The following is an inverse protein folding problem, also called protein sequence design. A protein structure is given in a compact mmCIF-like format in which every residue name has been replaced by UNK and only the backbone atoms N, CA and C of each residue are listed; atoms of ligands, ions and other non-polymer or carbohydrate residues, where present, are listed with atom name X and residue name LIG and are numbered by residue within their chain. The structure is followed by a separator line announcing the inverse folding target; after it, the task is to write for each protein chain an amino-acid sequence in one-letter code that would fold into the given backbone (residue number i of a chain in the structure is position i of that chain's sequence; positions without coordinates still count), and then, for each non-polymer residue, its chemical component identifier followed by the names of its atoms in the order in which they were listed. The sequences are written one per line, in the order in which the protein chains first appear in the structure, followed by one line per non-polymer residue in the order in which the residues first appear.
data_IF_281922724388
#
_entry.id   IF_281922724388
#
_cell.length_a   1.000
_cell.length_b   1.000
_cell.length_c   1.000
_cell.angle_alpha   90.00
_cell.angle_beta   90.00
_cell.angle_gamma   90.00
#
_symmetry.space_group_name_H-M   'P 1'
#
loop_
_entity.id
_entity.type
_entity.pdbx_description
1 polymer ?
#
# COMPACT_ATOMS: atom_id res chain seq x y z
N UNK A 1 -20.54 4.85 -9.73
CA UNK A 1 -19.41 4.71 -9.58
C UNK A 1 -18.97 4.65 -10.73
N UNK A 2 -17.62 5.09 -11.10
CA UNK A 2 -17.12 4.53 -11.96
C UNK A 2 -15.89 3.69 -11.60
N UNK A 3 -15.71 2.66 -12.93
CA UNK A 3 -15.10 1.37 -12.43
C UNK A 3 -14.29 1.47 -13.88
N UNK A 4 -13.32 1.84 -13.61
CA UNK A 4 -12.21 1.12 -15.06
C UNK A 4 -10.66 0.68 -14.58
N UNK A 5 -10.32 -0.40 -15.71
CA UNK A 5 -8.88 -0.47 -15.31
C UNK A 5 -7.88 -0.27 -16.27
N UNK A 6 -7.13 0.62 -15.79
CA UNK A 6 -5.96 1.31 -16.18
C UNK A 6 -4.93 0.19 -16.36
N UNK A 7 -4.17 0.50 -17.67
CA UNK A 7 -2.97 -0.17 -17.82
C UNK A 7 -1.60 0.82 -18.24
N UNK A 8 -0.87 0.77 -16.74
CA UNK A 8 0.05 1.88 -15.73
C UNK A 8 0.97 2.06 -16.62
N UNK A 9 1.78 1.16 -17.41
CA UNK A 9 2.75 0.88 -18.52
C UNK A 9 2.11 1.64 -19.88
N UNK A 10 1.08 1.34 -20.55
CA UNK A 10 0.67 2.11 -21.36
C UNK A 10 0.26 3.59 -21.37
N UNK A 11 0.08 3.53 -19.93
CA UNK A 11 -0.50 5.27 -19.66
C UNK A 11 0.53 6.20 -19.50
N UNK A 12 1.55 5.84 -18.89
CA UNK A 12 3.16 6.62 -18.64
C UNK A 12 4.25 6.27 -20.30
N UNK A 13 3.50 5.51 -21.08
CA UNK A 13 4.11 5.29 -22.30
C UNK A 13 5.74 4.60 -21.52
N UNK A 14 5.57 3.55 -21.16
CA UNK A 14 6.99 2.94 -20.55
C UNK A 14 6.71 1.81 -20.92
N UNK A 15 7.66 1.16 -21.41
CA UNK A 15 7.89 -0.54 -22.22
C UNK A 15 8.08 -1.36 -20.99
N UNK A 16 6.54 -2.63 -21.43
CA UNK A 16 6.25 -3.28 -20.16
C UNK A 16 7.45 -4.19 -20.36
N UNK A 17 7.78 -4.64 -19.20
CA UNK A 17 8.72 -6.02 -19.20
C UNK A 17 7.98 -7.10 -19.38
N UNK A 18 8.43 -8.27 -20.20
CA UNK A 18 7.57 -9.74 -20.20
C UNK A 18 7.26 -10.24 -18.99
N UNK A 19 5.68 -10.81 -19.04
CA UNK A 19 4.82 -10.95 -17.98
C UNK A 19 4.77 -10.20 -16.95
N UNK A 20 5.06 -8.68 -16.77
CA UNK A 20 4.86 -7.99 -15.87
C UNK A 20 2.93 -7.55 -15.86
N UNK A 21 2.70 -6.98 -14.95
CA UNK A 21 1.03 -6.51 -14.61
C UNK A 21 0.99 -5.24 -14.23
N UNK A 22 1.24 -4.70 -13.85
CA UNK A 22 0.81 -3.47 -13.96
C UNK A 22 -0.35 -2.31 -14.25
N UNK A 23 -1.30 -3.21 -13.81
CA UNK A 23 -3.02 -2.52 -13.75
C UNK A 23 -3.50 -2.14 -12.13
N UNK A 24 -4.04 -1.09 -13.04
CA UNK A 24 -4.61 -0.38 -11.46
C UNK A 24 -6.31 -0.10 -11.90
N UNK A 25 -6.87 -0.79 -10.85
CA UNK A 25 -8.72 -1.16 -10.89
C UNK A 25 -8.73 0.61 -9.82
N UNK A 26 -9.77 1.31 -10.83
CA UNK A 26 -10.46 2.65 -10.37
C UNK A 26 -11.89 2.31 -9.60
N UNK A 27 -12.11 2.94 -8.28
CA UNK A 27 -13.34 2.86 -7.81
C UNK A 27 -13.64 4.65 -7.32
N UNK A 28 -14.42 4.84 -8.38
CA UNK A 28 -14.42 6.56 -8.11
C UNK A 28 -15.96 7.05 -8.57
N UNK A 29 -16.34 7.71 -7.04
CA UNK A 29 -17.31 8.22 -7.04
C UNK A 29 -17.89 9.18 -8.60
N UNK A 30 -18.97 9.43 -9.00
CA UNK A 30 -19.20 9.80 -10.48
C UNK A 30 -19.96 11.41 -10.08
N UNK A 31 -19.86 11.78 -10.88
CA UNK A 31 -20.13 13.35 -10.16
C UNK A 31 -21.87 13.77 -10.41
N UNK A 32 -22.14 14.16 -9.35
CA UNK A 32 -24.01 14.56 -9.47
C UNK A 32 -24.53 15.40 -9.81
N UNK A 33 -25.43 15.89 -10.09
CA UNK A 33 -26.01 17.60 -10.85
C UNK A 33 -26.99 17.49 -9.10
N UNK A 34 -27.03 16.84 -8.27
CA UNK A 34 -27.92 16.78 -7.13
C UNK A 34 -27.30 16.74 -6.05
N UNK A 35 -25.64 16.81 -6.00
CA UNK A 35 -25.41 16.76 -4.88
C UNK A 35 -24.19 17.81 -5.19
N UNK A 36 -23.47 18.85 -4.39
CA UNK A 36 -22.40 19.51 -4.33
C UNK A 36 -21.14 18.47 -4.15
N UNK A 37 -20.55 19.00 -4.94
CA UNK A 37 -19.33 18.04 -5.60
C UNK A 37 -18.06 18.11 -4.08
N UNK A 38 -18.03 17.05 -3.91
CA UNK A 38 -16.78 17.03 -2.53
C UNK A 38 -15.51 16.30 -3.05
N UNK A 39 -14.54 16.89 -2.52
CA UNK A 39 -13.09 16.74 -2.82
C UNK A 39 -12.81 15.46 -1.92
N UNK A 40 -12.24 14.46 -2.19
CA UNK A 40 -12.28 13.68 -1.30
C UNK A 40 -10.96 12.82 -1.03
N UNK A 41 -10.67 12.28 -0.66
CA UNK A 41 -9.00 11.66 0.13
C UNK A 41 -8.93 10.48 -1.00
N UNK A 42 -7.93 9.96 -1.36
CA UNK A 42 -7.69 8.86 -1.93
C UNK A 42 -7.01 7.63 -1.25
N UNK A 43 -7.06 6.68 -1.86
CA UNK A 43 -6.75 5.15 -1.22
C UNK A 43 -6.20 4.21 -2.19
N UNK A 44 -4.72 4.03 -2.04
CA UNK A 44 -4.02 3.03 -2.98
C UNK A 44 -4.32 1.75 -1.85
N UNK A 45 -4.88 0.73 -2.70
CA UNK A 45 -5.02 -0.89 -2.15
C UNK A 45 -4.03 -1.42 -2.63
N UNK A 46 -3.20 -2.03 -1.86
CA UNK A 46 -1.65 -3.20 -2.44
C UNK A 46 -1.95 -4.49 -1.61
N UNK A 47 -2.47 -5.41 -2.60
CA UNK A 47 -3.33 -6.56 -1.76
C UNK A 47 -1.66 -7.11 -1.26
N UNK A 48 -1.82 -9.06 -0.55
CA UNK A 48 -0.54 -9.38 -0.33
C UNK A 48 -0.60 -10.65 -1.32
N UNK A 49 0.09 -11.56 -1.22
CA UNK A 49 0.25 -12.60 -1.75
C UNK A 49 1.61 -13.05 -2.06
N UNK A 50 2.55 -12.69 -0.93
CA UNK A 50 3.96 -13.57 -1.19
C UNK A 50 4.87 -13.29 -2.20
N UNK A 51 4.52 -12.05 -3.29
CA UNK A 51 5.11 -12.15 -4.40
C UNK A 51 4.42 -12.95 -5.70
N UNK A 52 4.00 -13.54 -5.50
CA UNK A 52 3.66 -15.01 -6.23
C UNK A 52 2.13 -14.81 -6.44
N UNK A 53 1.25 -14.08 -6.09
CA UNK A 53 0.12 -13.72 -6.39
C UNK A 53 -0.89 -12.72 -5.81
N UNK A 54 -1.87 -11.72 -6.26
CA UNK A 54 -2.28 -10.63 -6.05
C UNK A 54 -3.41 -11.72 -5.13
N UNK A 55 -3.92 -11.30 -3.82
CA UNK A 55 -4.91 -11.58 -2.74
C UNK A 55 -5.64 -10.45 -3.23
N UNK A 56 -6.71 -11.42 -3.49
CA UNK A 56 -8.64 -11.44 -4.10
C UNK A 56 -9.16 -10.70 -2.67
N UNK A 57 -8.38 -11.61 -1.31
CA UNK A 57 -9.67 -10.87 -0.39
C UNK A 57 -8.71 -9.57 0.22
N UNK A 58 -7.54 -9.19 0.14
CA UNK A 58 -7.11 -7.88 0.51
C UNK A 58 -7.37 -7.09 -0.76
N UNK A 59 -8.36 -6.86 -1.93
CA UNK A 59 -8.39 -6.14 -2.60
C UNK A 59 -9.66 -5.79 -3.26
N UNK A 60 -10.43 -5.86 -3.72
CA UNK A 60 -11.53 -5.55 -4.05
C UNK A 60 -12.62 -4.61 -2.75
N UNK A 61 -12.62 -5.43 -2.07
CA UNK A 61 -13.54 -5.52 -0.49
C UNK A 61 -13.09 -4.47 0.80
N UNK A 62 -11.49 -4.44 0.51
CA UNK A 62 -10.70 -3.17 0.98
C UNK A 62 -11.15 -1.62 0.88
N UNK A 63 -11.24 -1.57 -0.81
CA UNK A 63 -11.32 -0.58 -1.66
C UNK A 63 -12.96 -0.16 -1.34
N UNK A 64 -13.93 -1.16 -1.81
CA UNK A 64 -15.18 -0.81 -1.53
C UNK A 64 -15.40 -0.11 0.12
N UNK A 65 -14.77 -0.71 1.34
CA UNK A 65 -14.86 -0.11 2.59
C UNK A 65 -14.22 1.36 2.57
N UNK A 66 -13.19 1.69 1.79
CA UNK A 66 -12.53 3.05 1.64
C UNK A 66 -13.71 4.16 1.12
N UNK A 67 -14.50 3.31 0.10
CA UNK A 67 -15.14 4.01 -0.98
C UNK A 67 -16.75 4.77 -0.14
N UNK A 68 -16.80 3.44 1.05
CA UNK A 68 -18.13 3.61 1.18
C UNK A 68 -18.37 4.64 2.50
N UNK A 69 -16.76 4.58 3.19
CA UNK A 69 -16.02 5.69 3.95
C UNK A 69 -15.64 7.31 3.38
N UNK A 70 -16.26 7.54 2.47
CA UNK A 70 -16.10 8.70 1.16
C UNK A 70 -14.52 9.22 0.53
N UNK A 71 -13.86 8.02 0.27
CA UNK A 71 -12.60 7.75 -0.33
C UNK A 71 -12.60 7.80 -1.88
N UNK A 72 -12.11 8.27 -2.98
CA UNK A 72 -11.59 7.34 -3.86
C UNK A 72 -11.15 5.96 -4.06
N UNK A 73 -11.18 4.99 -4.11
CA UNK A 73 -10.55 3.69 -4.20
C UNK A 73 -9.74 3.47 -5.22
N UNK A 74 -8.72 2.89 -5.20
CA UNK A 74 -8.19 2.13 -6.28
C UNK A 74 -7.06 0.92 -5.72
N UNK A 75 -6.73 -0.15 -6.87
CA UNK A 75 -6.49 -1.36 -6.19
C UNK A 75 -5.47 -1.65 -7.34
N UNK A 76 -4.39 -1.98 -6.43
CA UNK A 76 -2.81 -2.10 -7.75
C UNK A 76 -2.90 -3.92 -7.64
N UNK A 77 -2.72 -4.09 -9.41
CA UNK A 77 -2.77 -5.39 -9.89
C UNK A 77 -1.34 -5.56 -10.03
N UNK A 78 -0.26 -5.99 -9.48
CA UNK A 78 1.45 -5.58 -9.16
C UNK A 78 1.81 -6.47 -9.88
N UNK A 79 3.35 -6.69 -10.57
CA UNK A 79 3.69 -7.70 -11.09
C UNK A 79 4.19 -8.94 -9.70
N UNK A 80 4.06 -10.22 -10.01
CA UNK A 80 4.05 -11.57 -9.79
C UNK A 80 4.74 -12.87 -10.16
N UNK A 81 5.27 -11.90 -11.27
CA UNK A 81 5.54 -12.94 -11.98
C UNK A 81 7.35 -13.49 -11.34
N UNK A 82 7.65 -14.81 -11.50
CA UNK A 82 8.77 -15.39 -11.20
C UNK A 82 10.35 -14.41 -12.01
N UNK A 83 10.12 -13.99 -13.44
CA UNK A 83 10.79 -13.29 -14.39
C UNK A 83 10.58 -12.08 -14.05
N UNK A 84 9.57 -11.53 -12.72
CA UNK A 84 9.88 -9.66 -12.34
C UNK A 84 9.93 -9.71 -11.40
N UNK A 85 11.25 -9.19 -10.74
CA UNK A 85 11.46 -8.96 -9.66
C UNK A 85 11.98 -7.45 -9.25
N UNK A 86 12.25 -6.73 -8.44
CA UNK A 86 12.73 -5.34 -8.10
C UNK A 86 13.69 -4.92 -9.18
N UNK A 87 13.36 -3.74 -9.13
CA UNK A 87 12.08 -2.86 -9.10
C UNK A 87 11.25 -2.59 -9.50
N UNK A 88 10.54 -3.49 -10.60
CA UNK A 88 9.31 -3.41 -11.04
C UNK A 88 7.92 -2.99 -10.30
N UNK A 89 7.84 -3.59 -9.07
CA UNK A 89 6.66 -3.70 -8.20
C UNK A 89 6.46 -1.79 -7.55
N UNK A 90 7.90 -1.41 -7.12
CA UNK A 90 8.42 -0.52 -6.92
C UNK A 90 7.86 0.65 -7.69
N UNK A 91 8.34 0.59 -9.48
CA UNK A 91 7.73 1.52 -10.22
C UNK A 91 5.88 1.36 -10.24
N UNK A 92 5.10 -0.18 -10.76
CA UNK A 92 4.09 0.04 -10.44
C UNK A 92 3.29 0.54 -9.48
N UNK A 93 3.86 0.58 -8.18
CA UNK A 93 3.39 1.59 -7.03
C UNK A 93 3.40 3.06 -7.33
N UNK A 94 4.73 3.40 -7.81
CA UNK A 94 4.99 4.50 -8.11
C UNK A 94 4.15 5.33 -9.26
N UNK A 95 3.92 4.42 -10.57
CA UNK A 95 2.82 5.02 -11.15
C UNK A 95 1.57 5.07 -10.60
N UNK A 96 0.95 4.18 -9.96
CA UNK A 96 -0.13 3.87 -9.62
C UNK A 96 -0.74 5.08 -8.38
N UNK A 97 0.41 5.83 -7.46
CA UNK A 97 0.62 7.03 -6.85
C UNK A 97 0.11 8.35 -8.07
N UNK A 98 1.38 8.26 -8.86
CA UNK A 98 1.03 9.30 -10.02
C UNK A 98 -0.12 9.93 -10.87
N UNK A 99 -0.75 8.16 -11.46
CA UNK A 99 -1.87 8.22 -12.26
C UNK A 99 -2.81 9.28 -11.23
N UNK A 100 -3.19 8.70 -9.83
CA UNK A 100 -4.07 9.28 -8.76
C UNK A 100 -4.11 10.51 -9.10
N UNK A 101 -2.84 11.29 -8.27
CA UNK A 101 -2.41 12.78 -8.56
C UNK A 101 -2.60 13.40 -10.13
N UNK A 102 -2.00 12.75 -11.18
CA UNK A 102 -2.89 13.58 -12.43
C UNK A 102 -4.51 13.67 -12.93
N UNK A 103 -4.48 12.30 -12.22
CA UNK A 103 -6.17 12.63 -12.38
C UNK A 103 -6.81 13.41 -11.43
N UNK A 104 -6.50 13.71 -10.20
CA UNK A 104 -6.94 13.99 -9.20
C UNK A 104 -8.55 15.18 -9.06
N UNK A 105 -7.77 16.54 -10.72
CA UNK A 105 -9.03 17.35 -10.63
C UNK A 105 -10.51 16.30 -11.13
N UNK A 106 -9.80 15.71 -12.44
CA UNK A 106 -10.88 14.98 -13.38
C UNK A 106 -12.07 13.89 -12.15
N UNK A 107 -11.56 13.59 -10.97
CA UNK A 107 -11.68 12.53 -10.27
C UNK A 107 -12.55 13.45 -8.50
N UNK A 108 -12.32 14.60 -8.53
CA UNK A 108 -12.67 15.32 -7.31
C UNK A 108 -11.69 14.57 -6.41
N UNK A 109 -10.84 14.26 -6.51
CA UNK A 109 -9.66 13.51 -5.61
C UNK A 109 -8.82 14.64 -4.63
N UNK A 110 -8.54 14.68 -3.64
CA UNK A 110 -7.48 16.11 -2.73
C UNK A 110 -5.99 15.32 -2.83
N UNK A 111 -5.38 16.35 -3.81
CA UNK A 111 -4.17 15.71 -4.16
C UNK A 111 -2.79 15.56 -3.00
N UNK A 112 -3.28 16.38 -1.99
CA UNK A 112 -2.46 16.22 -0.98
C UNK A 112 -3.12 15.25 0.24
N UNK A 113 -3.68 14.24 0.24
CA UNK A 113 -4.44 13.11 0.57
C UNK A 113 -4.30 11.98 -0.15
N UNK A 114 -3.38 11.53 -0.60
CA UNK A 114 -3.37 10.53 -1.19
C UNK A 114 -2.26 9.38 -0.59
N UNK A 115 -3.40 8.68 0.05
CA UNK A 115 -2.40 7.66 1.19
C UNK A 115 -2.57 5.97 0.34
N UNK A 116 -1.73 5.10 0.99
CA UNK A 116 -1.95 3.70 0.79
C UNK A 116 -1.78 2.80 1.60
N UNK A 117 -2.47 1.56 1.48
CA UNK A 117 -3.02 0.62 2.33
C UNK A 117 -1.90 -0.61 2.00
N UNK A 118 -1.23 -1.22 2.62
CA UNK A 118 -0.93 -3.03 1.72
C UNK A 118 -1.11 -4.10 3.51
N UNK A 119 -0.99 -5.20 2.43
CA UNK A 119 -1.20 -6.12 3.13
C UNK A 119 0.04 -7.43 2.85
N UNK A 120 0.74 -7.77 4.17
CA UNK A 120 2.04 -8.94 4.17
C UNK A 120 2.68 -8.21 3.05
N UNK A 121 2.94 -8.95 1.81
CA UNK A 121 4.02 -8.83 0.80
C UNK A 121 3.17 -7.14 0.01
N UNK A 122 2.18 -7.03 -0.01
CA UNK A 122 1.77 -5.59 -0.50
C UNK A 122 1.77 -4.47 0.64
N UNK A 123 2.35 -5.11 2.13
CA UNK A 123 2.88 -4.04 3.00
C UNK A 123 3.59 -3.76 3.48
N UNK A 124 4.71 -4.96 2.34
CA UNK A 124 6.32 -4.60 2.18
C UNK A 124 6.21 -3.13 0.87
N UNK A 125 5.34 -3.83 -0.21
CA UNK A 125 5.42 -3.10 -1.71
C UNK A 125 5.21 -1.53 -1.18
N UNK A 126 3.99 -1.06 0.21
CA UNK A 126 3.38 -0.15 0.72
C UNK A 126 4.85 0.81 1.31
N UNK A 127 5.10 -0.38 2.24
CA UNK A 127 6.17 0.55 3.07
C UNK A 127 7.44 0.83 1.63
N UNK A 128 7.83 0.18 0.76
CA UNK A 128 9.12 0.55 0.08
C UNK A 128 8.35 1.76 -0.71
N UNK A 129 7.19 2.22 -1.15
CA UNK A 129 6.34 3.67 -1.41
C UNK A 129 6.98 4.81 -0.38
N UNK A 130 6.65 4.32 0.75
CA UNK A 130 6.67 5.19 1.91
C UNK A 130 8.37 5.45 2.03
N UNK A 131 9.35 4.58 2.02
CA UNK A 131 10.41 4.78 2.70
C UNK A 131 11.57 5.14 1.04
N UNK A 132 11.30 4.26 0.19
CA UNK A 132 12.31 4.54 -1.16
C UNK A 132 11.58 5.55 -2.56
N UNK A 133 10.29 6.25 -2.13
CA UNK A 133 9.90 7.07 -2.87
C UNK A 133 10.87 7.72 -3.75
N UNK A 134 12.21 8.32 -3.12
CA UNK A 134 12.99 9.31 -3.51
C UNK A 134 14.37 8.44 -4.31
N UNK A 135 13.87 7.25 -4.61
CA UNK A 135 15.32 6.59 -5.41
C UNK A 135 15.31 6.62 -7.07
N UNK A 136 16.58 6.87 -7.06
CA UNK A 136 17.08 7.37 -8.56
C UNK A 136 16.41 6.43 -9.57
N UNK A 137 16.06 5.30 -9.38
CA UNK A 137 15.44 4.37 -10.43
C UNK A 137 13.46 4.86 -10.86
N UNK A 138 13.16 5.76 -10.25
CA UNK A 138 11.59 6.12 -10.11
C UNK A 138 11.71 7.37 -11.48
N UNK A 139 12.60 7.91 -11.02
CA UNK A 139 13.27 9.44 -11.75
C UNK A 139 13.33 9.02 -12.96
N UNK A 140 14.39 7.40 -13.02
CA UNK A 140 14.52 6.88 -14.46
C UNK A 140 13.74 6.55 -15.45
N UNK A 141 12.46 5.98 -14.31
CA UNK A 141 11.39 5.56 -15.18
C UNK A 141 10.29 6.37 -15.49
N UNK A 142 10.06 7.45 -14.45
CA UNK A 142 8.52 8.61 -14.52
C UNK A 142 9.00 9.84 -14.88
N UNK A 143 10.40 10.10 -14.71
CA UNK A 143 10.89 11.62 -15.43
C UNK A 143 10.46 12.39 -14.03
N UNK A 144 9.96 13.96 -14.61
CA UNK A 144 9.41 14.87 -13.55
C UNK A 144 7.78 14.41 -12.77
N UNK A 145 8.02 13.39 -13.11
CA UNK A 145 5.96 12.34 -12.35
C UNK A 145 6.97 11.90 -11.00
N UNK A 146 8.19 11.53 -11.04
CA UNK A 146 8.51 10.99 -9.87
C UNK A 146 8.35 11.71 -8.21
N UNK A 147 7.97 13.12 -8.47
CA UNK A 147 7.15 14.05 -7.44
C UNK A 147 6.01 13.55 -7.13
N UNK A 148 5.32 12.97 -7.63
CA UNK A 148 4.12 12.53 -7.45
C UNK A 148 4.07 11.25 -6.45
N UNK A 149 5.14 10.68 -6.71
CA UNK A 149 4.85 9.02 -6.48
C UNK A 149 4.67 8.91 -4.68
N UNK A 150 5.57 9.82 -3.86
CA UNK A 150 5.38 9.50 -2.48
C UNK A 150 3.51 9.18 -1.87
N UNK A 151 3.37 8.26 -1.21
CA UNK A 151 2.21 8.64 -0.68
C UNK A 151 1.79 9.15 0.63
N UNK A 152 1.05 10.20 0.81
CA UNK A 152 1.02 11.02 2.25
C UNK A 152 0.62 10.34 3.37
N UNK A 153 0.15 9.01 3.66
CA UNK A 153 -0.12 8.10 4.95
C UNK A 153 0.07 6.83 4.63
N UNK A 154 0.43 5.96 5.56
CA UNK A 154 0.38 4.36 4.80
C UNK A 154 -0.07 3.77 5.74
N UNK A 155 -0.94 2.82 5.55
CA UNK A 155 -1.51 1.67 6.65
C UNK A 155 -0.64 0.17 6.14
N UNK A 156 0.01 -0.04 7.22
CA UNK A 156 0.99 -1.40 6.91
C UNK A 156 0.00 -2.21 7.63
N UNK A 157 -0.49 -3.81 7.16
CA UNK A 157 -1.55 -4.39 7.72
C UNK A 157 -0.58 -5.81 7.85
N UNK A 158 -0.01 -6.37 8.89
CA UNK A 158 0.93 -7.64 9.35
C UNK A 158 1.53 -7.22 7.79
N UNK A 159 2.55 -6.52 7.88
CA UNK A 159 3.43 -6.20 6.96
C UNK A 159 4.22 -7.28 6.70
N UNK A 160 5.14 -7.54 5.57
CA UNK A 160 6.35 -7.69 5.70
C UNK A 160 7.37 -6.69 5.36
N UNK A 161 8.94 -7.17 6.23
CA UNK A 161 9.76 -5.91 6.52
C UNK A 161 11.15 -6.43 6.60
N UNK A 162 11.53 -6.99 7.42
CA UNK A 162 12.97 -7.48 8.01
C UNK A 162 13.06 -8.58 6.91
N UNK A 163 14.68 -8.36 6.41
CA UNK A 163 15.67 -9.71 5.97
C UNK A 163 16.22 -10.65 6.91
N UNK A 164 16.19 -9.85 8.54
CA UNK A 164 16.69 -10.83 8.96
C UNK A 164 16.11 -12.23 9.85
N UNK A 165 16.26 -12.37 11.27
CA UNK A 165 15.77 -13.57 11.68
C UNK A 165 14.30 -13.95 11.68
N UNK A 166 13.43 -12.65 11.66
CA UNK A 166 12.09 -12.66 11.38
C UNK A 166 11.52 -12.62 9.85
N UNK A 167 12.38 -12.67 9.10
CA UNK A 167 12.01 -12.06 7.48
C UNK A 167 11.41 -13.74 6.58
N UNK A 168 9.94 -13.13 6.43
CA UNK A 168 9.23 -13.97 5.81
C UNK A 168 10.36 -14.48 4.33
N UNK A 169 10.80 -15.41 3.98
CA UNK A 169 12.17 -15.63 3.23
C UNK A 169 11.34 -15.84 1.80
N UNK A 170 9.90 -16.65 2.04
CA UNK A 170 9.31 -16.71 0.48
C UNK A 170 9.45 -15.25 0.06
N UNK A 171 8.65 -14.37 0.53
CA UNK A 171 8.17 -12.88 -0.13
C UNK A 171 9.98 -12.17 -0.53
N UNK A 172 10.15 -12.09 0.30
CA UNK A 172 11.97 -11.49 -0.25
C UNK A 172 12.77 -12.32 -0.62
N UNK A 173 13.19 -13.50 -0.85
CA UNK A 173 13.84 -13.85 -2.23
C UNK A 173 12.79 -13.78 -3.64
N UNK A 174 11.45 -13.67 -3.77
CA UNK A 174 10.67 -13.50 -4.63
C UNK A 174 10.81 -11.98 -5.36
N UNK A 175 10.82 -10.75 -4.59
CA UNK A 175 11.08 -9.65 -5.25
C UNK A 175 12.67 -9.44 -5.14
N UNK A 176 13.96 -10.48 -4.66
CA UNK A 176 14.94 -9.90 -4.96
C UNK A 176 15.49 -10.64 -6.37
N UNK A 177 14.85 -11.98 -6.76
CA UNK A 177 15.31 -12.30 -6.98
C UNK A 177 16.75 -13.49 -6.87
N UNK A 178 16.48 -13.57 -5.35
CA UNK A 178 17.31 -14.57 -4.90
C UNK A 178 18.80 -13.59 -4.36
N UNK A 179 19.04 -12.44 -4.72
CA UNK A 179 20.21 -11.57 -4.21
C UNK A 179 20.21 -11.32 -3.31
N UNK A 180 20.97 -11.40 -2.31
CA UNK A 180 21.43 -11.22 -0.62
C UNK A 180 21.29 -9.87 -0.69
N UNK A 181 22.13 -9.57 -1.06
CA UNK A 181 22.28 -8.20 -1.19
C UNK A 181 20.97 -6.78 -1.57
N UNK A 182 20.42 -7.59 -2.48
CA UNK A 182 18.96 -6.62 -2.71
C UNK A 182 17.94 -7.14 -1.72
N UNK A 183 18.26 -8.34 -0.70
CA UNK A 183 17.69 -8.72 0.16
C UNK A 183 17.72 -7.60 1.40
N UNK A 184 18.82 -7.72 1.59
CA UNK A 184 19.16 -6.36 2.63
C UNK A 184 19.12 -5.20 2.29
N UNK A 185 18.79 -4.50 1.37
CA UNK A 185 18.66 -3.38 0.84
C UNK A 185 17.37 -2.94 0.67
N UNK A 186 16.05 -3.84 0.77
CA UNK A 186 14.90 -4.40 1.01
C UNK A 186 14.40 -4.69 2.39
N UNK A 187 15.28 -4.27 3.35
CA UNK A 187 14.93 -4.84 5.13
C UNK A 187 14.54 -3.43 5.38
N UNK A 188 13.01 -2.97 5.37
CA UNK A 188 12.55 -1.71 5.29
C UNK A 188 13.20 -0.98 6.67
N UNK A 189 13.44 -1.04 7.46
CA UNK A 189 13.28 -0.73 9.02
C UNK A 189 14.80 -0.15 9.15
N UNK A 190 15.54 -0.92 7.85
CA UNK A 190 16.73 -0.07 7.56
C UNK A 190 16.66 1.35 7.23
N UNK A 191 15.06 1.76 5.72
CA UNK A 191 15.32 2.69 4.95
C UNK A 191 14.37 3.80 5.76
N UNK A 192 14.25 3.36 6.91
CA UNK A 192 12.83 4.76 7.43
C UNK A 192 14.10 5.59 7.62
N UNK A 193 13.57 7.47 6.73
CA UNK A 193 14.38 8.59 7.05
C UNK A 193 13.06 9.52 7.73
N UNK A 194 13.73 10.81 7.67
CA UNK A 194 12.85 11.83 8.00
C UNK A 194 11.72 12.18 7.50
N UNK A 195 12.24 12.16 5.82
CA UNK A 195 11.31 12.53 4.77
C UNK A 195 10.15 11.07 4.16
N UNK A 196 10.43 10.04 5.36
CA UNK A 196 9.63 8.75 5.06
C UNK A 196 7.70 9.65 5.41
N UNK A 197 6.91 8.36 4.69
CA UNK A 197 5.40 9.11 5.22
C UNK A 197 4.86 8.64 6.09
N UNK A 198 4.51 9.36 7.21
CA UNK A 198 3.57 9.16 8.41
C UNK A 198 2.87 6.97 8.02
N UNK A 199 2.98 6.51 9.19
CA UNK A 199 2.44 4.98 9.21
C UNK A 199 1.45 4.79 10.26
N UNK A 200 -0.01 4.14 9.91
CA UNK A 200 -0.47 3.39 10.93
C UNK A 200 -0.23 1.66 10.30
N UNK A 201 0.43 1.28 11.67
CA UNK A 201 1.03 -0.46 11.75
C UNK A 201 0.18 -1.14 12.21
N UNK A 202 -0.29 -2.77 12.04
CA UNK A 202 -0.78 -3.27 12.88
C UNK A 202 0.00 -4.68 12.54
N UNK A 203 -0.65 -5.47 13.24
CA UNK A 203 -0.69 -7.22 12.98
C UNK A 203 -1.08 -8.04 14.15
N UNK A 204 -1.37 -9.17 14.15
CA UNK A 204 -1.51 -9.94 15.43
C UNK A 204 -0.13 -11.06 15.96
N UNK A 205 -0.22 -11.52 17.34
CA UNK A 205 0.97 -12.20 18.00
C UNK A 205 0.77 -13.20 17.50
N UNK A 206 -0.32 -14.11 17.15
CA UNK A 206 -0.67 -15.75 16.43
C UNK A 206 -0.43 -15.46 15.10
N UNK A 207 0.38 -14.30 14.32
CA UNK A 207 0.77 -14.63 13.09
C UNK A 207 1.91 -15.42 12.75
N UNK A 208 1.61 -16.74 12.66
CA UNK A 208 2.78 -17.15 12.19
C UNK A 208 3.45 -17.68 10.93
N UNK A 209 2.63 -16.60 9.85
CA UNK A 209 3.59 -16.71 8.73
C UNK A 209 4.59 -15.48 8.35
N UNK A 210 3.98 -14.14 9.15
CA UNK A 210 5.11 -13.24 9.08
C UNK A 210 4.48 -12.63 10.44
N UNK A 211 6.21 -12.92 11.11
CA UNK A 211 6.04 -12.50 12.73
C UNK A 211 5.79 -11.13 13.06
N UNK A 212 5.50 -10.67 13.90
CA UNK A 212 4.83 -9.08 14.59
C UNK A 212 6.02 -8.65 15.02
N UNK A 213 7.16 -9.38 15.31
CA UNK A 213 8.79 -8.80 14.98
C UNK A 213 8.81 -7.29 13.54
N UNK A 214 8.23 -8.12 12.62
CA UNK A 214 7.79 -7.44 11.57
C UNK A 214 7.47 -5.87 12.09
N UNK A 215 6.36 -5.58 12.58
CA UNK A 215 5.78 -4.30 12.88
C UNK A 215 6.18 -3.63 13.84
N UNK A 216 6.98 -4.39 15.01
CA UNK A 216 7.97 -3.71 16.42
C UNK A 216 9.01 -2.80 15.28
N UNK A 217 9.82 -3.53 14.41
CA UNK A 217 10.97 -2.87 13.86
C UNK A 217 10.94 -1.62 13.40
N UNK A 218 10.07 -1.95 12.09
CA UNK A 218 9.10 -0.71 11.69
C UNK A 218 9.56 0.08 12.34
N UNK A 219 7.84 -0.08 13.55
CA UNK A 219 7.56 1.46 14.32
C UNK A 219 9.22 1.51 14.95
N UNK A 220 10.07 1.18 15.50
CA UNK A 220 11.28 1.11 16.35
C UNK A 220 12.19 1.83 15.38
N UNK A 221 11.91 1.83 13.68
CA UNK A 221 12.76 2.76 13.26
C UNK A 221 11.97 4.09 12.84
N UNK A 222 10.88 4.40 12.87
CA UNK A 222 9.81 5.49 12.58
C UNK A 222 10.02 6.36 13.82
N UNK A 223 10.13 5.74 14.99
CA UNK A 223 10.10 5.89 16.37
C UNK A 223 11.18 7.26 16.26
N UNK A 224 12.54 6.31 15.89
CA UNK A 224 14.39 7.17 15.88
C UNK A 224 13.84 7.71 14.79
N UNK A 225 13.38 8.22 13.14
CA UNK A 225 13.39 8.84 12.58
C UNK A 225 12.43 10.06 12.99
N UNK A 226 11.96 10.09 14.44
CA UNK A 226 10.92 10.99 14.39
C UNK A 226 9.60 11.07 13.02
N UNK A 227 9.40 10.42 12.61
CA UNK A 227 8.04 10.26 11.74
C UNK A 227 7.20 10.08 12.79
N UNK A 228 5.89 10.49 12.36
CA UNK A 228 5.14 10.10 13.29
C UNK A 228 4.32 8.43 12.91
N UNK A 229 3.82 8.08 13.75
CA UNK A 229 3.38 6.67 13.57
C UNK A 229 2.48 6.23 14.45
N UNK A 230 1.49 5.51 14.46
CA UNK A 230 0.39 4.35 15.29
C UNK A 230 1.03 2.81 15.19
N UNK A 231 0.80 2.14 16.13
CA UNK A 231 1.26 0.65 16.02
C UNK A 231 0.16 -0.15 17.02
N UNK A 232 -0.45 -0.91 16.20
CA UNK A 232 -1.07 -1.80 17.44
C UNK A 232 -0.58 -3.10 17.21
N UNK A 233 -0.67 -3.97 18.20
CA UNK A 233 -0.69 -5.32 18.00
C UNK A 233 -2.07 -6.05 18.65
N UNK A 234 -2.80 -6.93 17.94
CA UNK A 234 -3.60 -7.68 18.53
C UNK A 234 -3.57 -8.92 18.80
N UNK A 235 -3.77 -9.43 20.22
CA UNK A 235 -3.66 -11.03 20.39
C UNK A 235 -3.60 -12.00 19.23
N UNK A 236 -4.71 -11.98 19.00
CA UNK A 236 -5.82 -13.24 18.20
C UNK A 236 -5.62 -12.78 16.87
N UNK A 237 -5.15 -14.07 15.91
CA UNK A 237 -5.41 -14.04 14.80
C UNK A 237 -4.16 -14.82 13.54
N UNK A 238 -4.92 -15.27 12.61
CA UNK A 238 -3.92 -15.69 11.88
C UNK A 238 -2.89 -14.85 10.95
N UNK A 239 -2.34 -15.10 10.26
CA UNK A 239 -2.31 -14.25 8.82
C UNK A 239 -3.03 -14.25 7.57
N UNK A 240 -2.95 -13.13 7.00
CA UNK A 240 -4.08 -12.50 6.36
C UNK A 240 -5.33 -12.09 6.27
N UNK A 241 -5.95 -11.60 7.29
CA UNK A 241 -7.19 -11.68 7.82
C UNK A 241 -7.46 -10.48 7.25
N UNK A 242 -6.88 -9.37 6.21
CA UNK A 242 -7.65 -8.32 5.76
C UNK A 242 -8.72 -7.61 6.74
N UNK A 243 -9.87 -7.47 6.39
CA UNK A 243 -11.00 -7.00 6.87
C UNK A 243 -11.71 -7.12 8.51
N UNK A 244 -10.76 -8.80 8.45
CA UNK A 244 -11.21 -9.26 9.20
C UNK A 244 -12.78 -9.76 10.02
N UNK A 245 -13.34 -9.75 8.36
CA UNK A 245 -15.17 -9.76 8.36
C UNK A 245 -15.69 -11.16 7.89
N UNK A 246 -16.76 -11.53 7.88
CA UNK A 246 -17.44 -12.81 6.83
C UNK A 246 -17.05 -12.71 5.48
N UNK A 247 -17.23 -11.65 5.04
CA UNK A 247 -16.68 -10.85 3.32
C UNK A 247 -15.21 -11.76 2.97
N UNK A 248 -13.86 -11.74 3.92
CA UNK A 248 -12.63 -12.08 4.14
C UNK A 248 -12.96 -13.92 4.59
N UNK A 249 -13.66 -14.30 4.99
CA UNK A 249 -13.84 -15.48 5.46
C UNK A 249 -13.05 -15.48 6.63
N UNK A 250 -13.08 -14.16 7.65
CA UNK A 250 -12.20 -14.43 8.72
C UNK A 250 -12.98 -13.81 9.80
N UNK A 251 -14.35 -13.95 10.16
CA UNK A 251 -15.09 -13.17 11.04
C UNK A 251 -14.09 -13.28 12.24
N UNK A 252 -13.19 -11.85 12.86
CA UNK A 252 -13.02 -11.92 13.90
C UNK A 252 -13.16 -10.57 14.45
N UNK A 253 -14.54 -10.25 15.11
CA UNK A 253 -14.85 -8.70 15.49
C UNK A 253 -13.62 -8.07 16.28
N UNK A 254 -13.25 -8.54 17.28
CA UNK A 254 -12.27 -7.73 17.87
C UNK A 254 -10.90 -7.20 17.13
N UNK A 255 -10.82 -8.26 16.27
CA UNK A 255 -9.41 -7.95 15.16
C UNK A 255 -9.88 -7.02 14.12
N UNK A 256 -11.23 -7.08 13.67
CA UNK A 256 -11.55 -5.97 12.48
C UNK A 256 -12.04 -4.48 13.23
N UNK A 257 -11.57 -3.95 14.62
CA UNK A 257 -11.34 -2.66 14.98
C UNK A 257 -10.51 -1.68 14.93
N UNK A 258 -9.30 -2.65 13.64
CA UNK A 258 -8.02 -1.93 13.24
C UNK A 258 -8.30 -0.92 12.67
N UNK A 259 -9.63 -1.42 11.35
CA UNK A 259 -9.85 -0.37 10.04
C UNK A 259 -10.51 0.92 10.87
N UNK A 260 -11.50 0.44 12.14
CA UNK A 260 -11.80 1.74 12.34
C UNK A 260 -10.67 2.51 13.28
N UNK A 261 -9.97 2.47 14.01
CA UNK A 261 -8.82 3.12 14.41
C UNK A 261 -7.82 3.39 13.47
N UNK A 262 -7.35 2.94 12.29
CA UNK A 262 -7.09 3.41 11.15
C UNK A 262 -7.63 4.35 10.39
N UNK A 263 -8.69 4.43 9.97
CA UNK A 263 -9.74 5.41 9.96
C UNK A 263 -10.02 6.69 10.97
N UNK A 264 -9.19 6.75 12.18
CA UNK A 264 -9.76 7.31 12.85
C UNK A 264 -8.27 8.52 12.87
N UNK A 265 -7.43 7.58 12.65
CA UNK A 265 -5.79 8.03 12.59
C UNK A 265 -5.82 9.15 11.17
N UNK A 266 -6.31 8.24 9.99
CA UNK A 266 -6.25 9.54 8.95
C UNK A 266 -6.95 10.60 8.85
N UNK A 267 -8.03 10.39 9.37
CA UNK A 267 -8.91 11.51 9.87
C UNK A 267 -7.95 12.63 10.62
N UNK A 268 -7.17 11.92 11.64
CA UNK A 268 -6.46 13.17 12.49
C UNK A 268 -5.41 14.04 11.31
N UNK A 269 -4.98 13.09 10.54
CA UNK A 269 -4.22 13.94 9.18
C UNK A 269 -4.87 14.45 8.17
N UNK A 270 -5.73 14.68 8.14
CA UNK A 270 -6.79 15.34 7.31
C UNK A 270 -7.49 14.60 6.25
N UNK A 271 -7.31 13.21 6.07
CA UNK A 271 -7.97 12.49 5.43
C UNK A 271 -9.16 12.04 5.60
N UNK A 272 -10.24 13.62 5.17
CA UNK A 272 -11.39 13.80 5.34
C UNK A 272 -12.31 13.98 3.53
N UNK A 273 -13.56 14.17 3.51
CA UNK A 273 -14.13 14.72 2.58
C UNK A 273 -14.25 16.08 2.62
N UNK A 274 -13.39 17.26 1.74
CA UNK A 274 -13.51 18.65 1.77
C UNK A 274 -14.73 18.63 0.87
N UNK A 275 -15.36 20.73 1.44
CA UNK A 275 -16.31 20.88 0.36
C UNK A 275 -15.46 21.58 -0.88
#
# INVERSE_FOLDING_TARGET
MICSKIDLYKYFNITRPENANGYLNTYVQEKSTFVEDRIRPAMLVIPGGGYSSVSAREKEQVALRFLADGYNAYTLEYSVADSVSYPYQLIEGAMALAYIRENAETQNTDINHVGAIGFSAGGHLTAMLATLHSEEVIKEFLGDKASLCRPDAVVLSYPVITSNEFAHRWSLNRISGGDAKLEKFLSLENRVTENSSPAFIWSTVEDGAVPCENSFLMASAYRKAKVPFELHILTYGHHGLSLATGETNSPLPYVAKWYGLAKEWLDSLGFKINK
#
